data_IF_966156783463
#
_entry.id   IF_966156783463
#
_cell.length_a   1.000
_cell.length_b   1.000
_cell.length_c   1.000
_cell.angle_alpha   90.00
_cell.angle_beta   90.00
_cell.angle_gamma   90.00
#
_symmetry.space_group_name_H-M   'P 1'
#
loop_
_entity.id
_entity.type
_entity.pdbx_description
1 polymer ?
#
# COMPACT_ATOMS: atom_id res chain seq x y z
N UNK A 1 6.19 23.66 3.75
CA UNK A 1 7.70 23.51 3.58
C UNK A 1 7.96 23.38 2.34
N UNK A 2 8.75 24.03 0.97
CA UNK A 2 8.39 24.18 -0.09
C UNK A 2 9.64 23.57 -0.47
N UNK A 3 10.81 22.94 0.51
CA UNK A 3 12.27 22.71 0.05
C UNK A 3 12.14 21.45 -0.56
N UNK A 4 11.20 20.20 -0.30
CA UNK A 4 11.00 19.09 -0.89
C UNK A 4 11.94 18.51 -0.41
N UNK A 5 11.79 18.57 0.93
CA UNK A 5 12.84 17.72 1.99
C UNK A 5 11.73 16.15 2.35
N UNK A 6 12.43 14.70 2.48
CA UNK A 6 11.90 13.71 3.38
C UNK A 6 11.51 14.13 4.80
N UNK A 7 10.05 14.28 4.75
CA UNK A 7 9.72 14.25 6.47
C UNK A 7 9.17 13.07 7.33
N UNK A 8 9.87 12.33 8.09
CA UNK A 8 8.70 11.70 8.82
C UNK A 8 7.67 12.57 9.98
N UNK A 9 6.83 11.91 10.38
CA UNK A 9 6.00 12.06 11.67
C UNK A 9 5.23 10.95 12.36
N UNK A 10 5.58 10.73 13.54
CA UNK A 10 5.01 9.98 14.69
C UNK A 10 3.74 10.58 14.79
N UNK A 11 2.67 9.37 14.78
CA UNK A 11 0.99 9.64 15.06
C UNK A 11 0.59 8.76 16.17
N UNK A 12 0.63 9.20 17.41
CA UNK A 12 0.41 8.37 18.73
C UNK A 12 -1.46 8.22 18.47
N UNK A 13 -1.43 6.90 18.63
CA UNK A 13 -3.30 6.63 18.39
C UNK A 13 -3.81 6.27 20.18
N UNK A 14 -4.79 7.07 20.96
CA UNK A 14 -5.17 6.43 21.89
C UNK A 14 -6.78 6.84 22.17
N UNK A 15 -7.35 5.65 22.08
CA UNK A 15 -8.41 5.63 21.58
C UNK A 15 -9.03 5.43 20.21
N UNK A 16 -9.75 6.88 20.34
CA UNK A 16 -10.12 7.64 18.70
C UNK A 16 -9.47 8.38 18.64
N UNK A 17 -8.81 8.89 19.43
CA UNK A 17 -8.06 10.23 18.72
C UNK A 17 -6.34 9.93 18.39
N UNK A 18 -5.94 10.46 17.60
CA UNK A 18 -4.88 10.43 16.45
C UNK A 18 -3.98 11.61 17.06
N UNK A 19 -2.98 11.43 17.65
CA UNK A 19 -2.03 13.00 17.85
C UNK A 19 -0.48 12.69 17.61
N UNK A 20 -0.35 13.38 16.44
CA UNK A 20 1.03 14.15 15.51
C UNK A 20 1.90 14.51 16.24
N UNK A 21 2.94 14.23 16.33
CA UNK A 21 4.42 14.60 16.97
C UNK A 21 5.22 15.35 15.80
N UNK A 22 6.10 16.19 16.30
CA UNK A 22 6.79 16.74 15.37
C UNK A 22 7.35 15.97 13.84
N UNK A 23 7.48 16.59 13.20
CA UNK A 23 7.73 16.11 11.68
C UNK A 23 9.74 16.16 12.07
N UNK A 24 10.45 15.06 11.30
CA UNK A 24 11.81 14.95 11.32
C UNK A 24 11.92 14.60 10.05
N UNK A 25 13.13 15.68 9.40
CA UNK A 25 13.99 15.70 8.40
C UNK A 25 14.43 14.25 7.98
N UNK A 26 14.13 12.89 7.48
CA UNK A 26 15.32 11.89 6.79
C UNK A 26 15.70 11.96 5.74
N UNK A 27 15.90 13.30 4.68
CA UNK A 27 16.38 13.11 3.69
C UNK A 27 16.23 14.56 2.69
N UNK A 28 17.30 15.60 3.34
CA UNK A 28 17.30 16.77 2.71
C UNK A 28 18.04 17.06 1.42
N UNK A 29 17.56 16.18 0.48
CA UNK A 29 17.61 16.12 -0.83
C UNK A 29 16.51 16.03 -1.21
N UNK A 30 15.62 16.94 -2.50
CA UNK A 30 14.79 17.26 -2.89
C UNK A 30 14.37 15.52 -3.62
N UNK A 31 13.01 15.27 -2.96
CA UNK A 31 12.57 14.19 -3.29
C UNK A 31 11.35 14.42 -4.68
N UNK A 32 11.09 13.24 -5.18
CA UNK A 32 9.94 13.20 -6.15
C UNK A 32 8.62 12.95 -5.28
N UNK A 33 7.74 13.48 -5.34
CA UNK A 33 6.33 12.95 -4.87
C UNK A 33 5.86 11.74 -4.83
N UNK A 34 6.67 10.85 -5.80
CA UNK A 34 6.38 9.27 -5.82
C UNK A 34 7.64 8.28 -6.49
N UNK A 35 8.10 7.14 -5.66
CA UNK A 35 7.22 6.64 -4.71
C UNK A 35 7.67 6.98 -3.01
N UNK A 36 6.74 7.10 -2.37
CA UNK A 36 7.14 7.43 -0.64
C UNK A 36 6.47 6.58 -0.18
N UNK A 37 6.81 5.80 0.32
CA UNK A 37 6.42 4.26 1.29
C UNK A 37 7.22 4.05 2.60
N UNK A 38 6.17 3.72 3.42
CA UNK A 38 6.92 3.17 4.91
C UNK A 38 6.19 2.03 5.13
N UNK A 39 7.50 1.00 5.83
CA UNK A 39 6.50 -0.17 6.23
C UNK A 39 7.14 -0.89 7.56
N UNK A 40 6.77 -1.22 8.31
CA UNK A 40 7.08 -1.60 9.72
C UNK A 40 7.91 -3.40 9.49
N UNK A 41 8.81 -3.49 9.75
CA UNK A 41 9.26 -5.38 10.41
C UNK A 41 8.07 -5.70 11.47
N UNK A 42 6.98 -6.32 10.84
CA UNK A 42 6.07 -7.18 11.87
C UNK A 42 6.53 -8.27 12.66
N UNK A 43 8.17 -8.70 12.54
CA UNK A 43 8.54 -9.23 13.47
C UNK A 43 10.11 -8.60 14.56
N UNK A 44 10.00 -7.36 14.35
CA UNK A 44 10.99 -6.49 15.37
C UNK A 44 10.18 -5.60 15.42
N UNK A 45 10.14 -5.59 16.50
CA UNK A 45 9.35 -4.10 17.53
C UNK A 45 9.90 -2.86 16.90
N UNK A 46 9.31 -1.93 16.21
CA UNK A 46 9.69 -0.71 15.96
C UNK A 46 10.30 -0.77 14.87
N UNK A 47 11.33 -1.79 14.12
CA UNK A 47 12.25 -1.88 13.31
C UNK A 47 11.00 -0.95 11.92
N UNK A 48 11.56 -0.64 11.21
CA UNK A 48 10.89 0.19 9.92
C UNK A 48 11.07 0.35 9.15
N UNK A 49 11.02 0.65 7.97
CA UNK A 49 12.27 1.26 6.03
C UNK A 49 11.28 2.07 5.39
N UNK A 50 12.09 3.39 4.96
CA UNK A 50 11.38 4.05 4.03
C UNK A 50 11.39 3.69 2.42
N UNK A 51 10.87 3.75 1.58
CA UNK A 51 11.63 3.65 0.56
C UNK A 51 11.06 5.67 -0.05
N UNK A 52 11.90 5.74 -1.05
CA UNK A 52 11.88 6.80 -1.98
C UNK A 52 13.09 7.25 -2.84
N UNK A 53 12.31 8.05 -3.61
CA UNK A 53 13.42 8.52 -4.73
C UNK A 53 13.64 10.04 -4.89
N UNK A 54 14.97 10.05 -4.93
CA UNK A 54 15.80 11.50 -5.28
C UNK A 54 15.38 11.82 -6.99
N UNK A 55 14.97 13.27 -6.31
CA UNK A 55 14.45 14.43 -7.63
C UNK A 55 15.59 14.27 -8.86
N UNK A 56 16.74 14.81 -8.32
CA UNK A 56 17.95 14.92 -9.18
C UNK A 56 18.67 13.70 -9.98
N UNK A 57 18.50 12.55 -9.27
CA UNK A 57 19.52 11.51 -9.90
C UNK A 57 18.24 10.57 -10.51
N UNK A 58 17.09 10.40 -9.93
CA UNK A 58 15.88 9.74 -10.34
C UNK A 58 16.25 7.80 -9.42
N UNK A 59 17.58 7.88 -8.57
CA UNK A 59 17.66 6.79 -7.70
C UNK A 59 16.50 6.28 -6.76
N UNK A 60 15.89 5.42 -6.97
CA UNK A 60 15.20 4.43 -5.91
C UNK A 60 16.34 4.46 -4.91
N UNK A 61 15.86 4.66 -3.16
CA UNK A 61 16.62 4.73 -2.20
C UNK A 61 15.77 4.12 -0.89
N UNK A 62 16.50 3.20 0.02
CA UNK A 62 16.10 3.13 0.86
C UNK A 62 16.51 3.13 2.20
N UNK A 63 15.73 4.42 3.26
CA UNK A 63 16.49 4.10 4.51
C UNK A 63 15.39 3.55 5.68
N UNK A 64 16.53 2.83 6.67
CA UNK A 64 16.22 2.34 7.71
C UNK A 64 15.98 3.04 9.11
N UNK A 65 15.07 3.21 10.42
CA UNK A 65 15.73 3.81 11.55
C UNK A 65 14.58 2.98 12.53
N UNK A 66 14.35 2.81 13.64
CA UNK A 66 13.57 2.20 15.09
C UNK A 66 12.71 3.31 15.53
N UNK A 67 11.44 2.29 15.98
CA UNK A 67 10.76 3.55 16.49
C UNK A 67 10.54 2.95 18.16
N UNK A 68 10.90 3.44 18.72
CA UNK A 68 10.25 3.23 20.63
C UNK A 68 9.38 3.82 21.53
N UNK A 69 7.86 3.52 21.21
CA UNK A 69 6.96 4.44 22.18
C UNK A 69 6.76 5.45 20.59
N UNK A 70 7.02 6.88 21.22
CA UNK A 70 6.74 7.63 20.01
C UNK A 70 8.30 8.16 19.49
N UNK A 71 8.98 8.14 20.39
CA UNK A 71 10.25 8.44 19.87
C UNK A 71 11.55 7.61 18.75
N UNK A 72 11.77 8.40 17.57
CA UNK A 72 12.23 7.59 16.49
C UNK A 72 13.41 7.88 16.33
N UNK A 73 14.85 6.64 16.50
CA UNK A 73 16.52 6.53 16.68
C UNK A 73 16.84 7.28 15.31
N UNK A 74 18.07 7.33 15.58
CA UNK A 74 18.70 7.82 14.03
C UNK A 74 18.57 7.05 12.96
N UNK A 75 18.52 7.80 11.73
CA UNK A 75 18.24 7.17 10.30
C UNK A 75 19.62 6.50 9.85
N UNK A 76 19.97 5.32 9.66
CA UNK A 76 20.47 4.90 9.26
C UNK A 76 21.30 5.32 7.99
N UNK A 77 22.47 4.56 7.07
CA UNK A 77 22.82 5.17 5.85
C UNK A 77 21.50 5.02 4.91
N UNK A 78 20.99 5.93 3.83
CA UNK A 78 20.36 5.86 2.88
C UNK A 78 21.38 4.86 1.37
N UNK A 79 20.24 3.54 1.18
CA UNK A 79 21.32 2.57 0.30
C UNK A 79 19.97 2.43 -1.11
N UNK A 80 20.48 2.79 -1.90
CA UNK A 80 20.12 2.72 -3.21
C UNK A 80 20.00 1.21 -3.58
N UNK A 81 19.22 1.09 -4.11
CA UNK A 81 18.90 -0.32 -4.91
C UNK A 81 18.39 -0.73 -6.35
N UNK A 82 18.13 0.16 -6.79
CA UNK A 82 18.41 0.78 -8.32
C UNK A 82 19.02 2.07 -9.04
N UNK A 83 19.79 2.25 -9.53
CA UNK A 83 20.80 2.73 -9.79
C UNK A 83 20.94 3.49 -11.64
N UNK A 84 20.11 2.52 -12.14
CA UNK A 84 19.92 2.83 -13.59
C UNK A 84 19.03 3.31 -14.65
N UNK A 85 17.64 3.17 -13.75
CA UNK A 85 16.53 3.91 -15.22
C UNK A 85 16.00 4.59 -13.75
N UNK A 86 15.17 5.64 -14.13
CA UNK A 86 14.05 6.30 -13.52
C UNK A 86 13.01 5.36 -13.67
N UNK A 87 12.36 4.95 -12.68
CA UNK A 87 10.68 4.67 -12.29
C UNK A 87 9.83 5.99 -12.92
N UNK A 88 8.57 5.73 -13.46
CA UNK A 88 7.97 6.50 -14.59
C UNK A 88 7.61 7.40 -13.14
N UNK A 89 7.65 8.70 -13.33
CA UNK A 89 7.28 9.74 -12.51
C UNK A 89 5.71 9.78 -12.40
N UNK A 90 4.89 8.95 -12.85
CA UNK A 90 3.22 9.17 -13.07
C UNK A 90 2.77 7.63 -12.41
N UNK A 91 3.80 6.68 -11.55
CA UNK A 91 3.29 5.70 -11.42
C UNK A 91 3.64 5.67 -9.96
N UNK A 92 2.69 5.58 -8.89
CA UNK A 92 3.03 4.82 -7.35
C UNK A 92 2.91 3.68 -7.47
N UNK A 93 4.14 3.18 -8.34
CA UNK A 93 4.09 1.69 -8.31
C UNK A 93 4.93 0.85 -7.89
N UNK A 94 6.12 1.71 -6.83
CA UNK A 94 6.68 0.72 -6.35
C UNK A 94 6.37 0.19 -4.77
N UNK A 95 6.04 -0.80 -4.38
CA UNK A 95 5.35 -1.53 -3.56
C UNK A 95 6.32 -1.59 -2.51
N UNK A 96 6.35 -1.58 -1.41
CA UNK A 96 7.27 -2.21 -0.08
C UNK A 96 6.29 -3.05 0.76
N UNK A 97 6.77 -4.72 1.11
CA UNK A 97 6.36 -5.55 2.00
C UNK A 97 7.46 -5.86 2.83
N UNK A 98 7.19 -6.33 4.16
CA UNK A 98 8.11 -7.34 4.99
C UNK A 98 7.39 -8.24 4.91
N UNK A 99 8.16 -9.56 5.09
CA UNK A 99 7.83 -10.53 5.08
C UNK A 99 7.85 -11.24 6.61
N UNK A 100 5.83 -11.55 6.56
CA UNK A 100 5.72 -11.55 8.24
C UNK A 100 6.05 -12.99 8.66
N UNK A 101 7.04 -13.95 8.17
CA UNK A 101 7.81 -15.16 8.55
C UNK A 101 8.83 -14.76 8.86
N UNK A 102 9.55 -14.03 8.43
CA UNK A 102 11.17 -13.74 8.61
C UNK A 102 11.57 -12.02 8.71
N UNK A 103 12.03 -12.05 10.56
CA UNK A 103 12.52 -10.94 10.82
C UNK A 103 13.82 -9.96 9.86
N UNK A 104 13.31 -8.70 9.87
CA UNK A 104 14.28 -7.76 8.92
C UNK A 104 14.28 -7.90 7.30
N UNK A 105 13.26 -9.31 6.96
CA UNK A 105 13.18 -9.10 5.27
C UNK A 105 11.90 -8.59 4.70
N UNK A 106 12.16 -8.00 3.39
CA UNK A 106 11.03 -7.41 2.74
C UNK A 106 11.45 -7.66 1.58
N UNK A 107 10.14 -7.09 0.68
CA UNK A 107 10.19 -7.02 -0.72
C UNK A 107 9.99 -5.99 -1.33
N UNK A 108 10.69 -5.08 -2.26
CA UNK A 108 10.11 -4.10 -3.12
C UNK A 108 9.97 -4.42 -4.78
N UNK A 109 8.65 -3.85 -4.87
CA UNK A 109 8.21 -4.02 -6.29
C UNK A 109 9.70 -2.82 -7.68
N UNK A 110 9.51 -3.51 -8.33
CA UNK A 110 10.46 -2.19 -9.16
C UNK A 110 9.67 -2.37 -10.74
N UNK A 111 9.35 -1.00 -11.21
CA UNK A 111 9.20 -0.89 -12.57
C UNK A 111 10.07 -0.27 -13.33
N UNK A 112 10.61 -0.43 -14.51
CA UNK A 112 11.96 0.10 -15.16
C UNK A 112 10.88 0.47 -16.57
N UNK A 113 11.54 1.64 -16.61
CA UNK A 113 11.51 2.52 -18.23
C UNK A 113 12.48 2.81 -18.64
N UNK A 114 12.70 2.08 -19.99
CA UNK A 114 13.93 2.22 -20.80
C UNK A 114 15.37 1.23 -20.14
N UNK A 115 15.91 1.03 -21.11
CA UNK A 115 16.17 1.26 -22.59
C UNK A 115 15.03 -0.41 -23.17
N UNK A 116 13.84 -1.01 -22.60
CA UNK A 116 13.56 -2.37 -23.09
C UNK A 116 12.17 -1.80 -21.68
N UNK A 117 10.93 -1.87 -22.47
CA UNK A 117 9.85 -2.00 -22.35
C UNK A 117 9.81 -3.23 -21.49
N UNK A 118 9.10 -3.41 -20.20
CA UNK A 118 8.66 -4.78 -19.31
C UNK A 118 9.42 -5.38 -18.77
N UNK A 119 10.58 -4.86 -17.92
CA UNK A 119 11.40 -5.27 -16.86
C UNK A 119 11.22 -4.91 -15.53
N UNK A 120 9.54 -5.48 -15.39
CA UNK A 120 9.16 -5.13 -14.02
C UNK A 120 9.65 -6.28 -12.83
N UNK A 121 10.25 -6.07 -11.79
CA UNK A 121 10.87 -7.41 -11.05
C UNK A 121 10.26 -6.67 -9.24
N UNK A 122 11.03 -8.03 -9.01
CA UNK A 122 11.16 -7.79 -7.44
C UNK A 122 12.47 -7.79 -7.07
N UNK A 123 13.01 -6.86 -5.71
CA UNK A 123 14.06 -7.19 -5.17
C UNK A 123 13.64 -7.61 -3.51
N UNK A 124 14.70 -8.32 -3.31
CA UNK A 124 14.63 -8.68 -1.91
C UNK A 124 15.74 -7.78 -0.71
N UNK A 125 15.24 -7.22 -0.05
CA UNK A 125 16.22 -6.69 0.79
C UNK A 125 15.97 -6.68 2.13
N UNK A 126 17.03 -6.78 3.02
CA UNK A 126 16.89 -7.05 4.31
C UNK A 126 17.68 -5.94 5.26
N UNK A 127 16.83 -5.84 6.20
CA UNK A 127 17.38 -4.99 7.36
C UNK A 127 17.60 -5.00 9.05
N UNK A 128 18.59 -4.60 9.28
CA UNK A 128 19.08 -5.21 10.62
C UNK A 128 19.65 -4.23 11.54
N UNK A 129 18.88 -3.73 12.53
CA UNK A 129 19.31 -2.48 13.01
C UNK A 129 18.51 -1.29 12.25
N UNK A 130 19.39 -0.29 12.32
CA UNK A 130 19.18 0.84 10.79
C UNK A 130 20.14 0.55 9.63
N UNK A 131 20.28 -0.82 9.62
CA UNK A 131 21.21 -1.14 8.18
C UNK A 131 20.42 -1.64 7.16
N UNK A 132 20.50 -1.52 6.30
CA UNK A 132 19.64 -2.12 4.77
C UNK A 132 20.85 -2.66 4.08
N UNK A 133 20.43 -3.75 3.50
CA UNK A 133 21.16 -4.42 2.15
C UNK A 133 20.57 -5.53 1.43
N UNK A 134 20.86 -5.01 0.06
CA UNK A 134 20.39 -5.74 -0.58
C UNK A 134 21.55 -6.50 -1.37
N UNK A 135 21.26 -8.18 -1.47
CA UNK A 135 22.18 -9.44 -2.17
C UNK A 135 22.26 -9.01 -3.48
N UNK A 136 20.86 -9.18 -4.14
CA UNK A 136 20.83 -9.46 -5.49
C UNK A 136 20.31 -8.29 -6.68
N UNK A 137 19.70 -8.84 -8.01
CA UNK A 137 19.17 -8.29 -8.39
C UNK A 137 17.86 -7.59 -8.47
N UNK A 138 17.24 -7.30 -9.21
CA UNK A 138 15.59 -7.39 -9.36
C UNK A 138 14.96 -8.73 -10.13
N UNK A 139 14.73 -9.64 -9.68
CA UNK A 139 13.90 -10.63 -10.15
C UNK A 139 12.86 -10.67 -11.09
N UNK A 140 12.72 -10.66 -13.00
CA UNK A 140 11.76 -10.20 -13.59
C UNK A 140 10.08 -11.03 -13.01
N UNK A 141 8.85 -10.67 -12.78
CA UNK A 141 7.97 -11.50 -12.98
C UNK A 141 7.15 -11.45 -14.37
N UNK A 142 7.69 -10.74 -15.29
CA UNK A 142 6.78 -10.56 -16.73
C UNK A 142 7.62 -9.44 -17.16
N UNK A 143 8.60 -10.31 -18.17
CA UNK A 143 8.91 -9.75 -19.55
C UNK A 143 8.24 -9.24 -20.86
N UNK A 144 7.40 -9.06 -21.00
CA UNK A 144 6.55 -8.80 -22.16
C UNK A 144 5.88 -7.15 -22.33
N UNK A 145 5.99 -7.19 -20.90
CA UNK A 145 4.87 -5.05 -20.88
C UNK A 145 5.42 -4.31 -19.82
N UNK A 146 5.52 -3.29 -19.85
CA UNK A 146 5.71 -2.37 -18.99
C UNK A 146 4.34 -1.84 -18.25
N UNK A 147 3.99 -1.89 -17.08
CA UNK A 147 2.91 -0.93 -16.48
C UNK A 147 3.13 -0.76 -15.65
N UNK A 148 2.92 0.60 -14.79
CA UNK A 148 3.20 1.27 -13.51
C UNK A 148 2.71 0.63 -12.30
N UNK A 149 1.63 -0.17 -12.64
CA UNK A 149 0.66 -0.17 -11.57
C UNK A 149 1.18 -1.76 -10.94
N UNK A 150 1.85 -1.76 -9.57
CA UNK A 150 2.56 -3.44 -9.29
C UNK A 150 2.23 -3.15 -7.77
N UNK A 151 1.67 -4.26 -7.01
CA UNK A 151 2.29 -4.57 -5.20
C UNK A 151 2.60 -5.84 -5.29
N UNK A 152 3.21 -5.91 -4.50
CA UNK A 152 4.15 -7.17 -3.56
C UNK A 152 3.37 -7.42 -1.88
N UNK A 153 2.78 -8.19 -1.97
CA UNK A 153 2.57 -8.91 -0.64
C UNK A 153 3.00 -10.24 -0.20
N UNK A 154 3.17 -10.43 1.12
CA UNK A 154 4.00 -11.64 1.44
C UNK A 154 2.28 -12.25 1.46
N UNK A 155 2.63 -13.84 1.70
CA UNK A 155 1.56 -14.88 2.31
C UNK A 155 1.96 -14.92 3.88
N UNK A 156 1.06 -14.47 4.78
CA UNK A 156 1.50 -14.59 6.32
C UNK A 156 1.26 -16.06 6.68
N UNK A 157 0.47 -17.18 5.95
CA UNK A 157 0.47 -17.86 6.14
C UNK A 157 1.52 -19.21 5.32
N UNK A 158 2.07 -18.86 4.26
CA UNK A 158 3.09 -19.87 3.59
C UNK A 158 4.85 -18.81 3.85
N UNK A 159 5.59 -19.31 4.37
CA UNK A 159 6.83 -18.73 4.61
C UNK A 159 7.47 -18.57 3.02
N UNK A 160 7.96 -17.98 2.70
CA UNK A 160 8.79 -17.23 1.42
C UNK A 160 7.74 -17.46 0.28
N UNK A 161 6.95 -17.28 0.17
CA UNK A 161 5.52 -16.98 -0.65
C UNK A 161 5.09 -15.73 -0.64
N UNK A 162 5.40 -15.16 -1.82
CA UNK A 162 5.57 -13.88 -2.32
C UNK A 162 4.33 -13.97 -3.11
N UNK A 163 3.02 -12.63 -3.70
CA UNK A 163 2.31 -12.59 -4.71
C UNK A 163 3.24 -11.25 -5.23
N UNK A 164 3.15 -10.88 -6.56
CA UNK A 164 2.46 -9.48 -7.38
C UNK A 164 1.25 -9.72 -7.99
N UNK A 165 0.52 -8.36 -7.42
CA UNK A 165 -0.59 -7.91 -8.40
C UNK A 165 -0.09 -7.13 -9.03
N UNK A 166 -0.91 -6.94 -10.69
CA UNK A 166 -0.12 -6.12 -11.09
C UNK A 166 -1.15 -5.57 -12.38
N UNK A 167 -1.00 -4.68 -13.50
CA UNK A 167 -1.95 -4.26 -14.47
C UNK A 167 -1.04 -5.14 -15.78
N UNK A 168 -1.04 -5.34 -16.58
CA UNK A 168 -0.53 -5.87 -17.62
C UNK A 168 -1.50 -4.91 -19.13
N UNK A 169 -0.40 -4.95 -20.39
CA UNK A 169 -0.79 -4.03 -21.22
C UNK A 169 -2.31 -4.80 -21.85
N UNK A 170 -3.08 -3.87 -22.30
CA UNK A 170 -4.68 -3.97 -22.30
C UNK A 170 -5.42 -3.95 -21.24
N UNK A 171 -4.64 -3.24 -19.99
CA UNK A 171 -4.99 -2.87 -19.09
C UNK A 171 -5.69 -4.09 -18.11
N UNK A 172 -4.68 -5.19 -18.25
CA UNK A 172 -5.55 -6.23 -17.23
C UNK A 172 -4.80 -6.33 -15.96
N UNK A 173 -6.30 -7.21 -15.12
CA UNK A 173 -5.38 -7.00 -13.60
C UNK A 173 -5.08 -8.83 -13.73
N UNK A 174 -4.00 -8.76 -13.40
CA UNK A 174 -3.12 -10.07 -13.04
C UNK A 174 -2.39 -10.04 -11.67
N UNK A 175 -2.20 -11.24 -11.40
CA UNK A 175 -0.71 -11.87 -10.51
C UNK A 175 -0.05 -12.80 -10.86
N UNK A 176 0.97 -12.80 -9.59
CA UNK A 176 2.18 -14.12 -10.30
C UNK A 176 2.38 -14.42 -8.73
N UNK A 177 2.67 -15.62 -8.42
CA UNK A 177 2.92 -16.00 -7.09
C UNK A 177 4.64 -16.57 -7.42
N UNK A 178 5.03 -15.76 -6.89
CA UNK A 178 6.59 -16.03 -6.69
C UNK A 178 7.27 -16.77 -4.86
N UNK A 179 8.11 -17.70 -5.17
CA UNK A 179 8.62 -18.33 -4.00
C UNK A 179 10.18 -17.70 -3.60
N UNK A 180 10.43 -17.25 -2.79
CA UNK A 180 11.61 -16.52 -2.24
C UNK A 180 12.50 -17.57 -1.66
N UNK A 181 13.80 -17.48 -2.24
CA UNK A 181 15.28 -18.37 -1.89
C UNK A 181 16.43 -17.47 -1.56
N UNK A 182 16.92 -17.48 -0.32
CA UNK A 182 17.75 -16.67 0.18
C UNK A 182 17.24 -14.66 -0.79
N UNK A 183 17.83 -14.45 -1.74
CA UNK A 183 17.73 -13.27 -2.26
C UNK A 183 16.77 -13.17 -3.79
N UNK A 184 16.58 -14.49 -4.06
CA UNK A 184 16.58 -14.81 -5.64
C UNK A 184 14.76 -15.52 -5.17
N UNK A 185 13.77 -14.87 -6.34
CA UNK A 185 12.58 -14.82 -6.86
C UNK A 185 12.46 -16.15 -7.77
N UNK A 186 11.62 -17.22 -7.51
CA UNK A 186 11.43 -18.20 -8.78
C UNK A 186 9.73 -18.06 -8.98
N UNK A 187 9.54 -17.36 -9.96
CA UNK A 187 8.16 -17.41 -10.62
C UNK A 187 7.22 -18.56 -10.99
N UNK A 188 6.04 -18.49 -10.64
CA UNK A 188 4.96 -19.53 -11.13
C UNK A 188 4.33 -18.29 -12.47
N UNK A 189 3.39 -18.86 -12.94
CA UNK A 189 2.42 -18.73 -14.13
C UNK A 189 1.42 -17.49 -13.86
N UNK A 190 1.78 -16.55 -14.37
CA UNK A 190 0.95 -15.27 -14.03
C UNK A 190 -0.65 -15.88 -14.41
N UNK A 191 -1.54 -15.51 -13.57
CA UNK A 191 -3.26 -15.80 -13.63
C UNK A 191 -3.90 -14.06 -13.55
N UNK A 192 -5.00 -14.56 -14.67
CA UNK A 192 -5.69 -13.10 -15.07
C UNK A 192 -6.55 -12.93 -13.71
N UNK A 193 -6.90 -11.84 -13.31
CA UNK A 193 -8.23 -11.50 -12.34
C UNK A 193 -9.26 -10.81 -13.11
N UNK A 194 -9.07 -9.83 -13.70
CA UNK A 194 -9.48 -9.00 -14.44
C UNK A 194 -8.95 -9.18 -15.90
N UNK A 195 -9.94 -8.84 -17.07
CA UNK A 195 -9.59 -8.74 -18.24
C UNK A 195 -10.30 -7.63 -19.25
N UNK A 196 -10.53 -7.11 -18.80
CA UNK A 196 -11.46 -6.10 -18.43
C UNK A 196 -9.93 -4.27 -18.49
N UNK A 197 -10.61 -3.29 -18.41
CA UNK A 197 -10.01 -2.49 -18.13
C UNK A 197 -9.65 -1.93 -16.75
N UNK A 198 -8.78 -2.45 -15.88
CA UNK A 198 -8.11 -2.06 -14.40
C UNK A 198 -7.14 -1.13 -14.75
N UNK A 199 -7.16 -0.29 -13.06
CA UNK A 199 -6.18 0.87 -12.93
C UNK A 199 -5.89 0.69 -11.21
N UNK A 200 -4.92 0.80 -10.54
CA UNK A 200 -4.66 1.18 -9.23
C UNK A 200 -5.10 -0.71 -8.41
N UNK A 201 -4.45 -1.57 -8.86
CA UNK A 201 -4.70 -2.65 -8.68
C UNK A 201 -4.08 -3.06 -7.27
N UNK A 202 -5.09 -3.62 -6.25
CA UNK A 202 -4.15 -3.68 -4.80
C UNK A 202 -4.82 -4.93 -4.69
N UNK A 203 -4.40 -5.97 -3.72
CA UNK A 203 -4.29 -7.29 -3.13
C UNK A 203 -3.85 -7.25 -1.68
N UNK A 204 -4.62 -8.16 -0.58
CA UNK A 204 -3.93 -8.06 0.65
C UNK A 204 -4.15 -10.00 0.82
N UNK A 205 -3.45 -10.84 1.37
CA UNK A 205 -3.93 -11.93 2.36
C UNK A 205 -4.26 -11.55 3.93
N UNK A 206 -5.79 -13.02 4.04
CA UNK A 206 -6.28 -12.77 5.23
C UNK A 206 -5.12 -13.75 6.24
N UNK A 207 -4.59 -12.68 7.18
CA UNK A 207 -3.46 -13.89 8.32
C UNK A 207 -4.52 -14.70 8.93
N UNK A 208 -5.24 -14.89 8.79
CA UNK A 208 -5.90 -15.67 9.79
C UNK A 208 -6.63 -17.20 9.55
N UNK A 209 -6.95 -16.98 7.71
CA UNK A 209 -7.59 -17.43 7.09
C UNK A 209 -6.30 -18.07 6.20
N UNK A 210 -6.09 -19.13 6.24
CA UNK A 210 -5.00 -20.05 5.27
C UNK A 210 -5.58 -19.71 3.53
N UNK A 211 -4.60 -19.54 2.87
CA UNK A 211 -4.86 -19.32 1.36
C UNK A 211 -5.97 -18.28 0.75
N UNK A 212 -6.36 -17.75 1.83
CA UNK A 212 -7.35 -16.35 1.56
C UNK A 212 -7.01 -15.27 1.04
N UNK A 213 -7.28 -14.33 0.40
CA UNK A 213 -6.73 -13.33 -0.19
C UNK A 213 -8.41 -12.39 -0.72
N UNK A 214 -8.20 -10.78 -0.24
CA UNK A 214 -8.98 -9.92 -1.58
C UNK A 214 -8.18 -8.98 -2.32
N UNK A 215 -9.18 -8.69 -3.34
CA UNK A 215 -8.23 -7.47 -3.76
C UNK A 215 -9.52 -6.30 -4.36
N UNK A 216 -9.17 -5.06 -4.85
CA UNK A 216 -9.67 -4.14 -5.26
C UNK A 216 -8.87 -3.56 -6.65
N UNK A 217 -10.01 -2.83 -7.56
CA UNK A 217 -8.96 -1.95 -8.41
C UNK A 217 -9.90 -1.42 -8.95
N UNK A 218 -9.60 -0.41 -9.79
CA UNK A 218 -10.77 0.77 -10.71
C UNK A 218 -10.91 0.17 -11.82
N UNK A 219 -11.91 -0.83 -12.10
CA UNK A 219 -12.99 -0.75 -13.25
C UNK A 219 -13.03 0.10 -14.00
N UNK A 220 -12.46 0.56 -15.15
CA UNK A 220 -12.31 1.32 -16.23
C UNK A 220 -13.61 1.05 -17.07
N UNK A 221 -13.84 0.31 -17.36
CA UNK A 221 -15.28 -0.14 -18.45
C UNK A 221 -16.18 0.50 -17.40
N UNK A 222 -16.76 0.33 -16.10
CA UNK A 222 -17.72 1.31 -15.34
C UNK A 222 -17.59 2.42 -15.02
N UNK A 223 -16.61 2.68 -14.85
CA UNK A 223 -16.13 4.01 -14.23
C UNK A 223 -15.60 3.89 -12.47
N UNK A 224 -16.19 2.33 -11.73
CA UNK A 224 -16.38 2.50 -10.37
C UNK A 224 -15.20 1.42 -9.77
N UNK A 225 -14.83 1.13 -8.83
CA UNK A 225 -14.06 0.27 -7.54
C UNK A 225 -14.58 -1.37 -8.09
N UNK A 226 -13.83 -2.03 -8.05
CA UNK A 226 -14.62 -3.35 -8.63
C UNK A 226 -13.42 -4.00 -7.26
N UNK A 227 -14.22 -5.26 -6.60
CA UNK A 227 -13.20 -5.93 -5.73
C UNK A 227 -13.83 -7.49 -5.72
N UNK A 228 -12.97 -7.90 -4.96
CA UNK A 228 -13.01 -9.13 -4.89
C UNK A 228 -12.45 -10.28 -3.57
N UNK A 229 -12.90 -11.65 -3.53
CA UNK A 229 -12.03 -12.58 -2.43
C UNK A 229 -11.79 -14.05 -3.39
N UNK A 230 -10.65 -14.60 -2.82
CA UNK A 230 -10.32 -15.59 -3.55
C UNK A 230 -9.32 -16.38 -2.58
N UNK A 231 -8.85 -17.56 -2.97
CA UNK A 231 -8.01 -18.19 -2.67
C UNK A 231 -6.80 -18.58 -3.86
N UNK A 232 -5.34 -19.19 -2.80
CA UNK A 232 -3.90 -19.26 -3.67
C UNK A 232 -4.00 -20.78 -2.31
N UNK A 233 -4.02 -21.72 -3.37
CA UNK A 233 -3.45 -23.34 -2.69
C UNK A 233 -2.74 -23.62 -3.58
N UNK A 234 -1.70 -23.83 -2.89
CA UNK A 234 0.06 -24.41 -3.78
C UNK A 234 0.36 -23.45 -5.22
N UNK A 235 0.21 -23.85 -6.01
CA UNK A 235 0.01 -22.77 -7.51
C UNK A 235 -1.25 -22.32 -8.19
N UNK A 236 -2.37 -22.77 -7.60
CA UNK A 236 -3.49 -22.79 -8.04
C UNK A 236 -4.49 -21.62 -7.22
N UNK A 237 -5.10 -20.49 -8.07
CA UNK A 237 -5.75 -19.59 -8.45
C UNK A 237 -7.66 -19.64 -8.57
N UNK A 238 -8.00 -19.55 -7.38
CA UNK A 238 -9.70 -19.69 -7.25
C UNK A 238 -9.89 -18.27 -7.03
N UNK A 239 -11.10 -17.74 -7.98
CA UNK A 239 -11.28 -16.14 -8.30
C UNK A 239 -12.66 -16.41 -8.00
N UNK A 240 -12.97 -15.85 -6.76
CA UNK A 240 -14.46 -15.20 -6.84
C UNK A 240 -15.26 -14.16 -7.63
N UNK A 241 -16.53 -13.53 -7.67
CA UNK A 241 -17.10 -12.99 -8.89
C UNK A 241 -16.29 -11.22 -7.98
N UNK A 242 -16.14 -10.81 -9.42
CA UNK A 242 -16.32 -8.93 -8.80
C UNK A 242 -17.73 -8.40 -8.67
N UNK A 243 -17.15 -7.69 -7.42
CA UNK A 243 -18.16 -6.83 -6.98
C UNK A 243 -18.09 -5.29 -6.49
N UNK A 244 -18.81 -4.33 -7.09
CA UNK A 244 -18.46 -3.24 -6.81
C UNK A 244 -17.94 -2.72 -5.54
N UNK A 245 -16.83 -2.16 -5.37
CA UNK A 245 -16.70 -1.48 -3.82
C UNK A 245 -17.69 -0.11 -3.64
N UNK A 246 -18.45 -0.13 -2.07
CA UNK A 246 -19.44 0.55 -2.08
C UNK A 246 -18.45 1.98 -1.94
N UNK A 247 -18.83 2.84 -2.96
CA UNK A 247 -17.85 4.37 -2.75
C UNK A 247 -18.89 5.47 -3.13
N UNK A 248 -18.41 6.75 -2.27
CA UNK A 248 -19.49 7.73 -2.45
C UNK A 248 -19.81 8.08 -3.95
N UNK A 249 -18.67 8.19 -5.23
CA UNK A 249 -18.49 8.04 -6.36
C UNK A 249 -17.34 7.70 -7.13
N UNK A 250 -16.87 7.71 -8.13
CA UNK A 250 -16.05 6.77 -9.05
C UNK A 250 -14.84 6.87 -7.95
N UNK A 251 -14.14 6.06 -7.73
CA UNK A 251 -13.10 5.33 -6.73
C UNK A 251 -11.97 5.38 -7.82
N UNK A 252 -10.80 6.18 -7.25
CA UNK A 252 -9.59 6.61 -8.37
C UNK A 252 -8.17 5.48 -7.66
N UNK A 253 -8.02 5.28 -6.29
CA UNK A 253 -7.13 4.83 -5.76
C UNK A 253 -7.92 3.70 -4.75
N UNK A 254 -7.06 2.64 -4.63
CA UNK A 254 -7.80 1.72 -3.03
C UNK A 254 -6.38 1.08 -2.61
N UNK A 255 -6.85 1.07 -1.23
CA UNK A 255 -5.70 0.28 -0.01
C UNK A 255 -6.82 -0.87 0.03
N UNK A 256 -6.62 -1.60 0.17
CA UNK A 256 -7.71 -3.19 1.24
C UNK A 256 -6.55 -3.51 2.17
N UNK A 257 -6.47 -4.27 3.17
CA UNK A 257 -5.97 -4.39 3.86
C UNK A 257 -6.86 -5.63 5.03
N UNK A 258 -6.75 -6.49 5.60
CA UNK A 258 -7.41 -7.68 6.30
C UNK A 258 -6.98 -7.00 7.54
N UNK A 259 -7.83 -7.55 8.68
CA UNK A 259 -7.80 -7.49 9.96
C UNK A 259 -6.35 -8.17 10.58
N UNK A 260 -5.52 -8.01 11.15
CA UNK A 260 -4.50 -9.07 11.83
C UNK A 260 -5.32 -9.82 12.79
N UNK A 261 -6.06 -9.36 13.49
CA UNK A 261 -6.98 -9.71 14.30
C UNK A 261 -8.14 -10.80 13.97
N UNK A 262 -8.81 -10.50 13.46
CA UNK A 262 -10.07 -11.10 12.85
C UNK A 262 -9.89 -11.63 11.93
N UNK A 263 -10.11 -13.17 11.63
CA UNK A 263 -10.30 -13.88 10.51
C UNK A 263 -11.53 -13.35 9.42
N UNK A 264 -11.33 -13.35 7.92
CA UNK A 264 -12.18 -12.73 7.34
C UNK A 264 -12.81 -11.67 7.15
N UNK A 265 -12.24 -10.45 8.21
CA UNK A 265 -12.60 -9.33 8.68
C UNK A 265 -11.12 -8.13 7.90
N UNK A 266 -12.05 -7.43 7.07
CA UNK A 266 -10.67 -6.50 6.12
C UNK A 266 -11.37 -4.87 6.20
N UNK A 267 -10.93 -4.49 5.57
CA UNK A 267 -11.72 -2.84 5.51
C UNK A 267 -10.84 -1.80 3.68
N UNK A 268 -11.08 -1.61 3.04
CA UNK A 268 -10.95 -0.75 2.22
C UNK A 268 -11.15 0.83 1.89
N UNK A 269 -9.65 1.06 1.77
CA UNK A 269 -9.88 2.77 1.53
C UNK A 269 -9.66 2.86 0.02
N UNK A 270 -10.63 4.20 -0.36
CA UNK A 270 -10.32 4.86 -1.58
C UNK A 270 -10.96 6.10 -1.78
N UNK A 271 -10.28 7.04 -3.11
CA UNK A 271 -10.32 8.55 -3.11
C UNK A 271 -11.31 7.86 -4.48
N UNK A 272 -12.70 8.63 -3.97
CA UNK A 272 -13.92 8.47 -5.21
C UNK A 272 -14.06 10.26 -5.08
N UNK A 273 -15.02 10.44 -6.36
CA UNK A 273 -15.57 11.94 -6.14
C UNK A 273 -17.27 11.80 -6.20
N UNK A 274 -17.73 12.44 -5.51
CA UNK A 274 -19.48 12.82 -5.62
C UNK A 274 -19.77 13.93 -6.17
N UNK A 275 -19.25 13.89 -7.75
CA UNK A 275 -19.53 14.51 -8.88
C UNK A 275 -18.98 16.30 -8.33
N UNK A 276 -19.03 16.98 -6.92
CA UNK A 276 -18.26 18.00 -6.82
C UNK A 276 -16.84 17.89 -6.11
N UNK A 277 -16.73 17.38 -5.50
CA UNK A 277 -15.46 16.93 -4.59
C UNK A 277 -15.05 15.27 -4.76
N UNK A 278 -13.55 15.55 -4.31
CA UNK A 278 -12.77 14.32 -4.37
C UNK A 278 -12.69 13.98 -3.03
N UNK A 279 -13.32 13.08 -2.27
CA UNK A 279 -13.96 12.27 -1.53
C UNK A 279 -13.19 11.00 -0.89
N UNK A 280 -12.34 11.12 0.52
CA UNK A 280 -11.90 9.94 1.12
C UNK A 280 -13.00 9.18 1.21
N UNK A 281 -13.60 7.66 1.18
CA UNK A 281 -14.47 6.70 1.72
C UNK A 281 -13.85 5.34 2.27
N UNK A 282 -14.37 4.97 3.27
CA UNK A 282 -14.02 3.76 3.70
C UNK A 282 -14.80 2.75 3.51
N UNK A 283 -14.55 1.63 3.90
CA UNK A 283 -15.87 0.50 3.92
C UNK A 283 -14.90 -0.67 4.41
N UNK A 284 -15.82 -1.25 5.49
CA UNK A 284 -15.66 -2.76 6.12
C UNK A 284 -16.20 -3.66 5.16
N UNK A 285 -15.68 -4.61 5.06
CA UNK A 285 -16.14 -6.25 4.94
C UNK A 285 -15.38 -7.35 5.07
N UNK A 286 -16.46 -8.76 4.80
CA UNK A 286 -16.31 -9.45 5.17
C UNK A 286 -15.97 -11.06 4.11
N UNK A 287 -14.97 -11.69 4.42
CA UNK A 287 -14.53 -12.86 3.26
C UNK A 287 -15.42 -14.32 3.90
N UNK A 288 -15.67 -15.10 3.17
CA UNK A 288 -16.01 -16.37 3.40
C UNK A 288 -15.68 -17.23 1.84
N UNK A 289 -14.59 -17.72 2.24
CA UNK A 289 -14.16 -18.41 0.78
C UNK A 289 -13.84 -17.41 -0.01
N UNK A 290 -14.72 -17.38 -1.01
CA UNK A 290 -14.43 -16.83 -2.47
C UNK A 290 -15.46 -15.84 -2.66
N UNK A 291 -15.85 -15.31 -1.16
CA UNK A 291 -17.13 -14.34 -1.29
C UNK A 291 -16.85 -13.71 -0.91
N UNK A 292 -16.70 -12.21 -1.09
CA UNK A 292 -16.57 -10.91 -0.43
C UNK A 292 -18.32 -10.01 0.19
N UNK A 293 -18.10 -9.41 0.78
CA UNK A 293 -19.39 -9.03 1.49
C UNK A 293 -18.88 -7.65 1.35
N UNK A 294 -19.49 -5.98 1.61
CA UNK A 294 -19.56 -5.16 1.83
C UNK A 294 -20.15 -4.30 2.14
N UNK A 295 -20.32 -3.42 3.88
CA UNK A 295 -20.87 -2.88 4.48
C UNK A 295 -21.27 -1.47 3.84
N UNK A 296 -21.71 -0.67 4.85
CA UNK A 296 -21.52 1.12 3.85
C UNK A 296 -20.53 1.25 3.85
N UNK A 297 -20.25 2.65 2.71
CA UNK A 297 -19.45 3.46 2.63
C UNK A 297 -19.55 4.86 3.83
N UNK A 298 -18.84 4.86 4.31
CA UNK A 298 -18.38 5.82 5.35
C UNK A 298 -17.38 6.83 4.62
N UNK A 299 -17.52 8.19 4.55
CA UNK A 299 -16.76 9.35 4.13
C UNK A 299 -16.09 9.69 5.19
N UNK A 300 -14.59 9.88 5.11
CA UNK A 300 -13.47 10.78 5.99
C UNK A 300 -13.52 11.44 5.70
N UNK A 301 -13.86 12.34 5.06
CA UNK A 301 -13.72 13.60 4.97
C UNK A 301 -15.41 14.30 4.92
N UNK A 302 -15.82 15.01 6.38
CA UNK A 302 -17.40 15.47 6.21
C UNK A 302 -17.27 17.09 5.58
N UNK A 303 -16.21 17.92 4.69
CA UNK A 303 -16.25 18.23 4.15
C UNK A 303 -15.75 18.71 2.99
N UNK A 304 -14.21 18.26 2.89
CA UNK A 304 -13.06 18.38 2.50
C UNK A 304 -12.64 17.35 1.08
N UNK A 305 -12.32 18.51 0.14
CA UNK A 305 -11.81 17.72 -1.20
C UNK A 305 -10.32 17.02 -0.74
N UNK A 306 -10.43 15.76 -0.95
CA UNK A 306 -8.70 15.01 -0.93
C UNK A 306 -8.49 15.39 -2.09
N UNK A 307 -7.34 16.43 -2.38
CA UNK A 307 -6.55 16.98 -3.78
C UNK A 307 -6.70 16.74 -4.91
N UNK A 308 -6.55 17.58 -5.78
CA UNK A 308 -6.77 17.09 -7.16
C UNK A 308 -5.42 16.38 -7.59
N UNK A 309 -5.22 15.00 -7.94
CA UNK A 309 -4.43 14.31 -8.46
C UNK A 309 -4.65 13.16 -7.69
N UNK A 310 -3.65 12.55 -8.08
CA UNK A 310 -3.57 10.77 -7.09
C UNK A 310 -3.03 10.63 -6.12
N UNK A 311 -3.86 11.06 -5.20
CA UNK A 311 -3.44 11.73 -3.72
C UNK A 311 -3.27 9.93 -3.22
N UNK A 312 -2.04 9.95 -2.53
CA UNK A 312 -2.37 8.50 -2.01
C UNK A 312 -2.87 8.74 -0.42
N UNK A 313 -3.88 7.42 -0.63
CA UNK A 313 -4.18 7.11 0.66
C UNK A 313 -3.91 5.63 1.20
N UNK A 314 -3.86 5.73 2.26
CA UNK A 314 -3.09 4.40 3.64
C UNK A 314 -3.96 4.34 4.58
N UNK A 315 -3.96 2.44 4.45
CA UNK A 315 -4.43 2.06 5.59
C UNK A 315 -3.31 0.69 6.66
N UNK A 316 -3.77 1.35 7.94
CA UNK A 316 -3.06 0.01 8.46
C UNK A 316 -3.97 -0.15 9.52
N UNK A 317 -3.94 -1.50 9.79
CA UNK A 317 -4.72 -2.07 11.10
C UNK A 317 -4.05 -1.80 12.26
N UNK A 318 -4.29 -1.60 13.62
CA UNK A 318 -3.32 -1.99 14.97
C UNK A 318 -3.20 -3.05 14.87
N UNK A 319 -1.82 -3.69 15.26
CA UNK A 319 -1.21 -5.47 15.45
C UNK A 319 -1.93 -6.20 16.90
N UNK A 320 -2.97 -5.25 17.56
CA UNK A 320 -3.11 -5.16 18.92
C UNK A 320 -4.51 -5.43 18.81
N UNK A 321 -4.90 -4.38 18.56
CA UNK A 321 -6.55 -3.90 19.09
C UNK A 321 -7.51 -4.65 17.72
N UNK A 322 -8.28 -5.48 17.99
CA UNK A 322 -9.36 -5.91 17.06
C UNK A 322 -10.06 -5.03 16.70
N UNK A 323 -10.05 -4.77 15.25
CA UNK A 323 -11.29 -4.28 13.97
C UNK A 323 -10.68 -2.79 13.96
N UNK A 324 -9.61 -2.02 14.47
CA UNK A 324 -9.35 -0.68 14.98
C UNK A 324 -7.76 -0.92 13.50
N UNK A 325 -7.90 0.93 13.26
CA UNK A 325 -7.07 0.92 11.98
C UNK A 325 -7.31 2.65 12.04
N UNK A 326 -5.77 2.93 11.43
CA UNK A 326 -5.71 4.16 10.94
C UNK A 326 -6.02 4.55 9.23
N UNK A 327 -6.32 5.63 8.90
CA UNK A 327 -6.69 5.79 7.67
C UNK A 327 -5.87 6.91 7.49
N UNK A 328 -5.21 7.44 6.85
CA UNK A 328 -4.27 8.35 6.33
C UNK A 328 -4.48 9.18 5.11
N UNK A 329 -4.28 10.00 4.68
CA UNK A 329 -4.96 10.47 3.40
C UNK A 329 -4.31 12.52 3.15
N UNK A 330 -4.33 12.73 2.06
CA UNK A 330 -3.86 14.10 1.92
C UNK A 330 -5.17 15.04 1.73
N UNK A 331 -5.54 15.93 2.18
CA UNK A 331 -6.44 17.20 1.88
C UNK A 331 -5.66 18.35 1.43
N UNK A 332 -6.74 18.52 -0.20
CA UNK A 332 -6.54 19.63 -0.86
C UNK A 332 -7.02 21.08 -0.80
N UNK A 333 -6.20 21.64 0.47
CA UNK A 333 -6.61 23.30 0.53
C UNK A 333 -6.17 24.33 -0.40
N UNK A 334 -6.51 25.75 -0.39
CA UNK A 334 -6.46 26.43 -1.34
C UNK A 334 -4.92 27.19 -1.20
N UNK A 335 -4.63 26.58 -0.07
CA UNK A 335 -2.80 27.05 0.37
C UNK A 335 -2.16 26.01 0.63
N UNK A 336 -2.34 24.69 -0.21
CA UNK A 336 -1.22 23.48 0.35
C UNK A 336 -2.01 22.52 0.44
N UNK A 337 -1.32 21.05 0.19
CA UNK A 337 -1.68 20.01 0.97
C UNK A 337 -1.36 19.73 2.50
N UNK A 338 -2.72 19.34 3.22
CA UNK A 338 -2.04 18.84 4.22
C UNK A 338 -2.73 17.28 4.81
N UNK A 339 -1.41 16.97 5.73
CA UNK A 339 -1.87 15.72 6.01
C UNK A 339 -2.96 15.65 7.20
N UNK A 340 -4.31 14.35 6.45
CA UNK A 340 -5.06 14.09 8.00
C UNK A 340 -5.01 12.49 7.91
N UNK A 341 -5.19 12.16 8.91
CA UNK A 341 -5.85 11.05 9.46
C UNK A 341 -7.14 10.54 10.28
N UNK A 342 -7.52 9.61 9.95
CA UNK A 342 -8.90 9.29 10.90
C UNK A 342 -8.49 7.70 11.52
N UNK A 343 -9.07 7.87 12.69
CA UNK A 343 -9.14 6.24 13.32
C UNK A 343 -10.44 5.77 13.30
N UNK A 344 -10.44 4.40 12.57
CA UNK A 344 -11.83 3.97 12.37
C UNK A 344 -11.38 2.43 13.35
N UNK A 345 -12.76 2.09 13.40
CA UNK A 345 -13.12 0.89 13.95
C UNK A 345 -14.14 0.08 13.19
N UNK A 346 -13.69 -1.38 13.52
CA UNK A 346 -14.77 -2.28 12.50
C UNK A 346 -15.70 -2.45 13.85
N UNK A 347 -16.97 -2.68 13.51
CA UNK A 347 -18.05 -2.89 14.40
C UNK A 347 -18.07 -5.11 14.68
N UNK A 348 -17.94 -5.21 15.76
CA UNK A 348 -17.85 -7.00 15.84
C UNK A 348 -19.18 -7.63 14.89
N UNK A 349 -20.17 -6.89 14.39
CA UNK A 349 -21.31 -7.49 14.44
C UNK A 349 -22.23 -7.63 12.66
N UNK A 350 -20.95 -6.66 12.08
CA UNK A 350 -21.72 -6.22 10.66
C UNK A 350 -20.42 -5.33 10.19
N UNK A 351 -20.44 -5.40 8.71
CA UNK A 351 -19.59 -4.58 7.82
C UNK A 351 -19.89 -3.32 8.34
N UNK A 352 -20.21 -2.96 9.23
CA UNK A 352 -20.62 -1.30 9.14
C UNK A 352 -19.02 -0.44 10.06
N UNK A 353 -18.57 0.91 9.93
CA UNK A 353 -17.86 1.09 9.90
C UNK A 353 -18.62 2.41 11.52
N UNK A 354 -17.80 2.88 12.27
CA UNK A 354 -18.31 4.13 12.88
C UNK A 354 -16.69 4.75 13.19
N UNK A 355 -16.91 5.66 12.30
CA UNK A 355 -16.21 6.83 12.21
C UNK A 355 -16.13 7.85 13.58
N UNK A 356 -14.99 7.42 14.66
CA UNK A 356 -15.70 8.31 15.77
C UNK A 356 -14.42 9.64 15.68
N UNK A 357 -14.94 10.73 15.33
CA UNK A 357 -14.19 11.86 15.50
C UNK A 357 -12.88 11.75 14.16
N UNK A 358 -13.44 12.69 13.44
CA UNK A 358 -12.16 13.79 12.53
C UNK A 358 -11.66 14.82 13.31
N UNK A 359 -10.47 14.14 13.68
CA UNK A 359 -9.08 15.17 14.92
C UNK A 359 -8.33 15.23 14.05
N UNK A 360 -7.51 15.88 13.52
CA UNK A 360 -6.56 16.51 13.78
C UNK A 360 -6.00 16.87 12.23
N UNK A 361 -5.90 17.94 11.78
CA UNK A 361 -4.83 18.69 10.76
C UNK A 361 -3.43 18.75 11.38
N UNK A 362 -2.34 18.01 10.63
CA UNK A 362 -1.01 18.41 10.69
C UNK A 362 -0.92 18.87 9.71
N UNK A 363 -0.93 20.08 9.46
CA UNK A 363 0.06 20.80 8.29
C UNK A 363 1.36 20.47 8.31
N UNK A 364 1.44 19.39 6.86
CA UNK A 364 2.95 19.14 6.99
C UNK A 364 2.62 19.37 5.06
N UNK A 365 3.28 20.63 4.93
CA UNK A 365 3.27 20.54 3.44
C UNK A 365 3.77 19.54 2.03
N UNK A 366 3.18 18.44 2.18
CA UNK A 366 2.96 17.65 0.65
C UNK A 366 3.18 18.86 -0.38
N UNK A 367 4.62 17.88 -0.93
CA UNK A 367 4.77 19.28 -2.06
C UNK A 367 3.90 18.56 -3.55
N UNK A 368 3.53 19.57 -4.02
CA UNK A 368 3.34 19.25 -5.66
C UNK A 368 4.44 18.88 -6.36
#
# INVERSE_FOLDING_TARGET
DNSGYGYVVVGVVSGTTLTWGTPIVFESTELRTTPLQVAFDPNTAGSFVIVFQLSSTLVQTVIANTLSGSTLGSFGTAVAFQTTYAANSSSASNKLGFDPNTAGKFALTNVLIAPSPGDSGVVIGTVSGTTVAFAGSAENWDTSDDYPYSNVVWNPNVANEIVVSYIKVGWWAKVVKGTVSGTTVSWGTPSTVNSGHSDYFNLDFDPNTANSFAWAFFNGGTGLGASGAGTLVGSTWTFGSNQTVPTGGSGTTFTIKFDPNQAGKLAVINRGSNGVNFVGSCTAGSVSGTTLTWGSANELTANGDIGGGQQPVALSFSATDTGKFVSVYALGTAGGNELGGVVCQLEASITNLTATNLLGIASAAILD
#
